data_IF_720851068340
#
_entry.id   IF_720851068340
#
_cell.length_a   1.000
_cell.length_b   1.000
_cell.length_c   1.000
_cell.angle_alpha   90.00
_cell.angle_beta   90.00
_cell.angle_gamma   90.00
#
_symmetry.space_group_name_H-M   'P 1'
#
loop_
_entity.id
_entity.type
_entity.pdbx_description
1 polymer ?
#
# COMPACT_ATOMS: atom_id res chain seq x y z
N UNK A 1 51.77 13.18 7.00
CA UNK A 1 50.54 12.79 7.78
C UNK A 1 49.71 13.80 8.45
N UNK A 2 48.62 13.65 7.41
CA UNK A 2 47.65 14.64 7.35
C UNK A 2 46.41 14.11 8.14
N UNK A 3 46.43 14.75 9.55
CA UNK A 3 45.00 13.87 10.45
C UNK A 3 43.91 14.27 10.19
N UNK A 4 42.79 13.40 9.64
CA UNK A 4 41.35 13.99 9.35
C UNK A 4 40.86 13.30 10.42
N UNK A 5 41.13 14.33 11.15
CA UNK A 5 40.53 14.36 12.31
C UNK A 5 38.93 14.59 12.49
N UNK A 6 38.19 13.87 12.82
CA UNK A 6 36.43 14.08 13.39
C UNK A 6 35.59 15.09 12.88
N UNK A 7 34.79 14.09 11.50
CA UNK A 7 33.48 14.42 11.54
C UNK A 7 32.61 13.71 11.95
N UNK A 8 32.39 13.77 13.14
CA UNK A 8 31.01 12.94 13.64
C UNK A 8 30.29 14.00 14.96
N UNK A 9 30.46 15.45 14.42
CA UNK A 9 29.25 16.27 15.12
C UNK A 9 27.71 15.94 14.24
N UNK A 10 27.17 14.93 15.85
CA UNK A 10 25.71 14.98 15.58
C UNK A 10 24.90 15.91 15.20
N UNK A 11 24.52 16.55 14.00
CA UNK A 11 23.63 17.24 13.47
C UNK A 11 22.04 17.03 14.16
N UNK A 12 21.70 18.04 15.16
CA UNK A 12 20.22 17.82 15.82
C UNK A 12 19.12 17.57 14.44
N UNK A 13 19.41 16.78 13.88
CA UNK A 13 18.26 16.24 13.26
C UNK A 13 17.35 15.65 13.61
N UNK A 14 15.63 15.84 13.85
CA UNK A 14 14.50 15.55 13.85
C UNK A 14 13.58 15.55 12.78
N UNK A 15 12.73 14.36 12.75
CA UNK A 15 11.58 13.96 12.06
C UNK A 15 10.71 14.97 12.15
N UNK A 16 10.08 15.89 10.93
CA UNK A 16 8.73 16.77 10.84
C UNK A 16 7.55 15.97 10.97
N UNK A 17 8.02 15.26 10.24
CA UNK A 17 6.75 14.18 9.27
C UNK A 17 7.09 12.99 8.98
N UNK A 18 5.91 11.72 9.75
CA UNK A 18 5.89 10.59 9.42
C UNK A 18 5.15 10.08 8.82
N UNK A 19 5.26 9.67 7.57
CA UNK A 19 3.57 8.99 6.56
C UNK A 19 4.25 7.60 6.18
N UNK A 20 2.87 6.91 6.38
CA UNK A 20 2.99 5.39 5.64
C UNK A 20 1.61 5.82 4.13
N UNK A 21 1.88 4.65 3.65
CA UNK A 21 0.69 4.40 2.21
C UNK A 21 0.12 2.93 2.62
N UNK A 22 -0.91 2.68 3.38
CA UNK A 22 -1.29 1.10 3.54
C UNK A 22 -1.42 0.82 2.13
N UNK A 23 -1.97 1.43 1.59
CA UNK A 23 -2.90 1.20 0.12
C UNK A 23 -1.72 1.46 -1.17
N UNK A 24 -1.20 0.99 -1.91
CA UNK A 24 -0.38 1.38 -2.83
C UNK A 24 -1.27 2.55 -3.72
N UNK A 25 -0.28 3.50 -4.29
CA UNK A 25 -1.39 4.73 -4.78
C UNK A 25 -2.20 5.64 -4.19
N UNK A 26 -2.89 4.98 -3.01
CA UNK A 26 -3.95 6.02 -2.22
C UNK A 26 -3.16 6.95 -1.47
N UNK A 27 -4.12 7.32 -0.25
CA UNK A 27 -3.37 8.39 0.22
C UNK A 27 -2.90 8.12 1.69
N UNK A 28 -1.74 9.10 1.66
CA UNK A 28 -1.21 8.61 3.15
C UNK A 28 -2.15 9.39 4.24
N UNK A 29 -1.38 8.34 4.89
CA UNK A 29 -1.52 8.31 6.84
C UNK A 29 -0.88 9.02 7.40
N UNK A 30 -0.60 10.33 8.24
CA UNK A 30 0.33 10.65 8.75
C UNK A 30 0.11 9.95 10.14
N UNK A 31 1.97 9.60 10.90
CA UNK A 31 1.94 9.36 12.08
C UNK A 31 2.69 10.28 12.98
N UNK A 32 2.50 9.99 13.90
CA UNK A 32 3.67 10.34 15.68
C UNK A 32 4.62 9.12 15.56
N UNK A 33 4.71 7.87 14.93
CA UNK A 33 5.47 7.16 15.61
C UNK A 33 4.92 5.43 14.93
N UNK A 34 5.86 4.91 14.19
CA UNK A 34 5.35 3.64 13.73
C UNK A 34 6.67 2.69 14.24
N UNK A 35 6.57 1.59 14.16
CA UNK A 35 7.33 0.36 13.72
C UNK A 35 8.40 0.45 12.40
N UNK A 36 9.67 0.01 12.76
CA UNK A 36 10.58 -0.08 11.76
C UNK A 36 11.03 -1.62 11.24
N UNK A 37 10.27 -2.47 10.69
CA UNK A 37 10.90 -3.28 10.29
C UNK A 37 11.90 -3.83 8.73
N UNK A 38 12.50 -5.30 8.91
CA UNK A 38 13.49 -5.30 8.36
C UNK A 38 12.93 -4.97 7.11
N UNK A 39 11.52 -4.72 6.50
CA UNK A 39 10.73 -4.48 5.21
C UNK A 39 10.54 -3.02 4.94
N UNK A 40 11.01 -2.14 6.15
CA UNK A 40 10.63 -1.03 6.20
C UNK A 40 9.43 -0.53 6.97
N UNK A 41 8.79 0.60 6.86
CA UNK A 41 7.70 0.80 8.20
C UNK A 41 6.39 0.16 8.38
N UNK A 42 5.98 -0.48 9.47
CA UNK A 42 5.12 -1.02 9.54
C UNK A 42 3.99 -0.70 8.77
N UNK A 43 3.09 -1.05 8.08
CA UNK A 43 1.78 -1.57 7.57
C UNK A 43 2.08 -0.34 5.90
N UNK A 44 3.72 -0.09 5.68
CA UNK A 44 3.76 0.39 4.40
C UNK A 44 4.07 0.03 2.96
N UNK A 45 2.87 0.38 2.64
CA UNK A 45 2.82 -0.53 1.57
C UNK A 45 2.18 -2.07 1.45
N UNK A 46 1.51 -2.26 1.96
CA UNK A 46 1.07 -3.91 2.51
C UNK A 46 0.09 -4.41 1.85
N UNK A 47 -0.47 -3.44 0.86
CA UNK A 47 -1.49 -3.39 0.23
C UNK A 47 -1.58 -2.59 -1.21
N UNK A 48 -1.91 -3.47 -2.27
CA UNK A 48 -2.56 -2.94 -3.60
C UNK A 48 -3.89 -3.00 -4.20
N UNK A 49 -4.08 -2.53 -5.34
CA UNK A 49 -5.18 -2.71 -6.47
C UNK A 49 -4.54 -3.54 -7.24
N UNK A 50 -4.85 -4.36 -7.88
CA UNK A 50 -4.90 -5.21 -9.21
C UNK A 50 -6.34 -5.13 -9.88
N UNK A 51 -6.02 -5.06 -11.65
CA UNK A 51 -7.01 -5.47 -12.50
C UNK A 51 -7.39 -7.11 -12.72
N UNK A 52 -8.44 -6.91 -13.56
CA UNK A 52 -8.82 -8.62 -14.12
C UNK A 52 -7.28 -9.71 -14.48
N UNK A 53 -6.67 -9.00 -14.91
CA UNK A 53 -5.54 -9.57 -15.07
C UNK A 53 -4.03 -9.68 -14.24
N UNK A 54 -4.74 -9.33 -12.92
CA UNK A 54 -3.65 -9.63 -11.82
C UNK A 54 -2.48 -8.59 -11.86
N UNK A 55 -2.85 -7.37 -12.57
CA UNK A 55 -1.50 -6.24 -13.15
C UNK A 55 -2.22 -5.46 -11.71
N UNK A 56 -1.08 -4.94 -11.27
CA UNK A 56 -0.97 -3.69 -10.08
C UNK A 56 -2.19 -2.43 -11.07
N UNK A 57 -2.54 -1.85 -10.49
CA UNK A 57 -2.83 -0.17 -11.03
C UNK A 57 -2.48 0.70 -10.21
N UNK A 58 -2.11 1.90 -11.06
CA UNK A 58 -1.42 2.79 -10.42
C UNK A 58 -2.34 4.32 -10.08
N UNK A 59 -1.88 5.31 -9.26
CA UNK A 59 -2.56 6.74 -9.78
C UNK A 59 -2.17 7.16 -10.74
N UNK A 60 -1.36 6.64 -11.27
CA UNK A 60 -1.43 7.75 -12.72
C UNK A 60 -2.10 6.77 -13.97
N UNK A 61 -2.35 5.88 -13.81
CA UNK A 61 -4.08 5.41 -14.95
C UNK A 61 -4.80 5.10 -13.92
N UNK A 62 -5.21 5.50 -12.35
CA UNK A 62 -6.71 5.87 -12.26
C UNK A 62 -6.24 7.16 -10.99
N UNK A 63 -6.30 8.55 -11.13
CA UNK A 63 -6.31 9.34 -10.27
C UNK A 63 -6.70 9.61 -9.09
N UNK A 64 -8.28 9.06 -8.75
CA UNK A 64 -9.33 9.28 -7.97
C UNK A 64 -8.75 7.62 -6.66
N UNK A 65 -7.75 6.94 -7.04
CA UNK A 65 -7.08 6.66 -6.06
C UNK A 65 -6.80 7.60 -5.03
N UNK A 66 -6.35 8.46 -5.19
CA UNK A 66 -5.62 9.78 -3.80
C UNK A 66 -6.85 10.17 -3.47
N UNK A 67 -7.85 9.68 -3.29
CA UNK A 67 -9.29 10.32 -2.71
C UNK A 67 -9.69 8.90 -1.70
N UNK A 68 -8.95 7.84 -2.44
CA UNK A 68 -9.67 7.03 -1.19
C UNK A 68 -8.42 7.20 0.13
N UNK A 69 -8.61 7.14 1.50
CA UNK A 69 -8.28 7.88 2.54
C UNK A 69 -8.05 6.40 3.67
N UNK A 70 -7.33 5.77 3.79
CA UNK A 70 -6.50 4.49 4.64
C UNK A 70 -6.52 5.42 6.29
N UNK A 71 -6.95 4.68 7.12
CA UNK A 71 -7.22 4.87 8.97
C UNK A 71 -6.91 3.94 9.39
N UNK A 72 -5.95 3.56 10.38
CA UNK A 72 -6.15 2.36 11.44
C UNK A 72 -7.18 2.24 12.58
N UNK A 73 -7.91 1.63 12.87
CA UNK A 73 -8.89 1.23 14.02
C UNK A 73 -9.47 0.49 14.11
N UNK A 74 -9.49 0.34 15.27
CA UNK A 74 -9.91 -0.88 16.05
C UNK A 74 -9.15 -2.23 15.80
N UNK A 75 -8.05 -1.94 15.57
CA UNK A 75 -7.25 -3.24 15.00
C UNK A 75 -7.76 -3.99 13.52
N UNK A 76 -8.31 -2.95 12.84
CA UNK A 76 -8.99 -2.66 11.49
C UNK A 76 -7.74 -1.94 10.11
N UNK A 77 -7.89 -1.81 9.33
CA UNK A 77 -7.82 -1.38 8.33
C UNK A 77 -9.27 -0.48 7.79
N UNK A 78 -9.35 0.73 7.66
CA UNK A 78 -10.56 1.54 7.50
C UNK A 78 -10.76 2.31 5.97
N UNK A 79 -11.38 1.88 5.23
CA UNK A 79 -11.12 2.93 3.82
C UNK A 79 -12.06 3.49 3.69
N UNK A 80 -11.79 5.00 3.24
CA UNK A 80 -12.89 5.75 3.18
C UNK A 80 -13.16 6.81 1.90
N UNK A 81 -13.95 7.07 0.90
CA UNK A 81 -13.63 7.62 -0.15
C UNK A 81 -14.97 8.59 -0.30
N UNK A 82 -15.15 9.64 -1.62
CA UNK A 82 -15.96 10.53 -1.50
C UNK A 82 -17.35 9.50 -2.08
N UNK A 83 -18.59 9.88 -1.70
CA UNK A 83 -19.74 9.05 -2.19
C UNK A 83 -19.80 7.34 -1.68
N UNK A 84 -18.79 6.71 -1.07
CA UNK A 84 -18.76 5.55 -0.71
C UNK A 84 -19.29 5.26 0.65
N UNK A 85 -19.80 3.75 1.52
CA UNK A 85 -19.58 3.64 2.69
C UNK A 85 -17.95 3.11 3.21
N UNK A 86 -17.95 3.31 4.24
CA UNK A 86 -16.35 2.61 4.94
C UNK A 86 -16.69 1.58 4.74
N UNK A 87 -15.42 1.08 4.21
CA UNK A 87 -15.00 -0.36 4.02
C UNK A 87 -14.01 -0.67 5.01
N UNK A 88 -14.03 -1.82 5.73
CA UNK A 88 -13.09 -2.38 6.91
C UNK A 88 -12.99 -3.75 6.84
N UNK A 89 -11.54 -3.80 7.38
CA UNK A 89 -10.84 -5.04 6.73
C UNK A 89 -9.94 -5.70 7.67
N UNK A 90 -10.10 -6.73 8.00
CA UNK A 90 -9.18 -6.99 9.17
C UNK A 90 -7.38 -7.25 8.76
N UNK A 91 -6.62 -6.59 9.72
CA UNK A 91 -5.24 -6.63 9.35
C UNK A 91 -4.81 -8.09 9.20
N UNK A 92 -5.50 -9.11 9.62
CA UNK A 92 -4.81 -10.05 9.12
C UNK A 92 -5.99 -11.26 8.63
N UNK A 93 -6.25 -10.34 7.29
CA UNK A 93 -7.29 -10.85 6.83
C UNK A 93 -6.87 -11.16 5.72
N UNK A 94 -6.94 -12.52 4.78
CA UNK A 94 -6.49 -13.35 3.90
C UNK A 94 -7.82 -14.24 3.16
N UNK A 95 -7.78 -13.87 2.05
CA UNK A 95 -8.95 -15.09 1.49
C UNK A 95 -7.98 -15.92 0.53
N UNK A 96 -7.81 -16.03 -0.79
CA UNK A 96 -6.93 -16.74 -1.69
C UNK A 96 -5.58 -16.04 -1.79
N UNK A 97 -4.62 -17.05 -1.75
CA UNK A 97 -3.16 -16.61 -2.42
C UNK A 97 -3.72 -16.49 -3.66
N UNK A 98 -3.13 -15.81 -4.41
CA UNK A 98 -2.88 -15.04 -6.04
C UNK A 98 -1.45 -14.26 -6.31
N UNK A 99 -1.35 -14.91 -7.37
CA UNK A 99 -0.08 -14.43 -8.25
C UNK A 99 -0.21 -12.91 -8.68
N UNK A 100 0.76 -11.79 -8.65
CA UNK A 100 0.15 -10.41 -9.18
C UNK A 100 1.49 -9.74 -9.75
N UNK A 101 1.26 -9.10 -10.86
CA UNK A 101 2.30 -8.61 -11.03
C UNK A 101 2.71 -7.19 -11.17
N UNK A 102 3.66 -6.46 -10.48
CA UNK A 102 4.15 -5.65 -10.12
C UNK A 102 5.08 -4.95 -10.88
N UNK A 103 5.24 -4.27 -11.74
CA UNK A 103 5.70 -3.68 -12.87
C UNK A 103 6.43 -4.77 -13.33
N UNK A 104 8.01 -5.23 -13.75
CA UNK A 104 8.40 -6.15 -14.40
C UNK A 104 8.44 -7.44 -13.37
N UNK A 105 8.46 -7.56 -11.83
CA UNK A 105 8.21 -8.57 -11.19
C UNK A 105 6.52 -9.20 -10.55
N UNK A 106 6.74 -10.54 -10.61
CA UNK A 106 5.62 -11.23 -10.28
C UNK A 106 5.59 -11.80 -8.28
N UNK A 107 4.90 -11.37 -7.78
CA UNK A 107 4.56 -11.48 -6.62
C UNK A 107 3.77 -11.99 -6.07
N UNK A 108 4.18 -13.58 -5.09
CA UNK A 108 2.86 -13.75 -4.10
C UNK A 108 2.06 -12.35 -3.30
N UNK A 109 0.54 -13.11 -3.20
CA UNK A 109 -0.28 -12.14 -2.65
C UNK A 109 -1.14 -12.90 -2.02
N UNK A 110 -2.45 -11.71 -1.34
CA UNK A 110 -3.11 -12.69 -0.81
C UNK A 110 -4.60 -12.14 -1.40
N UNK A 111 -5.42 -12.37 -2.21
CA UNK A 111 -6.60 -11.50 -1.98
C UNK A 111 -7.73 -11.46 -0.91
N UNK A 112 -8.14 -10.40 -0.66
CA UNK A 112 -8.99 -9.40 0.31
C UNK A 112 -10.25 -9.81 0.03
N UNK A 113 -10.80 -10.42 -0.69
CA UNK A 113 -12.36 -10.70 -1.64
C UNK A 113 -13.05 -9.80 -1.71
N UNK A 114 -14.38 -10.55 -1.84
CA UNK A 114 -15.29 -9.78 -3.02
C UNK A 114 -15.72 -8.71 -2.97
N UNK A 115 -16.00 -8.37 -1.13
CA UNK A 115 -16.50 -7.02 -0.50
C UNK A 115 -15.39 -6.08 -1.42
N UNK A 116 -13.98 -6.57 -0.75
CA UNK A 116 -13.06 -5.28 -0.72
C UNK A 116 -13.36 -5.26 -2.72
N UNK A 117 -13.06 -5.82 -3.51
CA UNK A 117 -12.90 -6.00 -4.89
C UNK A 117 -13.98 -5.19 -5.40
N UNK A 118 -15.75 -5.49 -4.51
CA UNK A 118 -16.65 -4.68 -5.30
C UNK A 118 -16.48 -3.32 -4.62
N UNK A 119 -15.59 -3.13 -3.44
CA UNK A 119 -15.44 -1.64 -3.44
C UNK A 119 -14.81 -0.63 -4.32
N UNK A 120 -13.83 -1.58 -4.38
CA UNK A 120 -12.80 -0.70 -5.70
C UNK A 120 -13.33 -0.19 -6.85
N UNK A 121 -13.90 -1.65 -7.12
CA UNK A 121 -14.60 -1.34 -8.37
C UNK A 121 -15.47 -0.63 -8.74
N UNK A 122 -16.92 -0.14 -7.71
CA UNK A 122 -17.70 0.43 -7.48
C UNK A 122 -16.68 1.97 -7.51
N UNK A 123 -15.89 2.52 -6.70
CA UNK A 123 -15.13 3.31 -6.51
C UNK A 123 -14.33 4.16 -8.15
N UNK A 124 -13.83 3.28 -8.31
CA UNK A 124 -13.03 3.61 -9.51
C UNK A 124 -13.07 2.91 -10.76
N UNK A 125 -14.16 2.04 -10.89
CA UNK A 125 -14.37 1.39 -12.32
C UNK A 125 -15.16 2.32 -13.17
N UNK A 126 -15.27 3.56 -12.72
CA UNK A 126 -16.13 4.77 -13.95
C UNK A 126 -15.42 5.29 -14.55
N UNK A 127 -13.99 5.44 -14.53
CA UNK A 127 -12.62 6.05 -14.78
C UNK A 127 -11.99 5.09 -15.27
N UNK A 128 -12.31 3.49 -15.01
CA UNK A 128 -11.05 2.83 -15.72
C UNK A 128 -10.96 2.55 -17.29
N UNK A 129 -9.61 2.33 -17.63
CA UNK A 129 -10.04 1.60 -19.50
C UNK A 129 -11.02 0.47 -19.30
N UNK A 130 -11.93 0.30 -20.92
CA UNK A 130 -12.11 -0.76 -20.50
C UNK A 130 -11.04 -2.37 -20.62
N UNK A 131 -11.58 -3.36 -19.85
CA UNK A 131 -10.77 -4.89 -19.35
C UNK A 131 -10.04 -4.62 -17.81
N UNK A 132 -10.07 -3.22 -17.24
CA UNK A 132 -9.44 -3.60 -16.01
C UNK A 132 -10.19 -3.62 -14.93
N UNK A 133 -11.46 -3.96 -15.20
CA UNK A 133 -12.56 -4.38 -13.69
C UNK A 133 -12.79 -5.94 -13.91
N UNK A 134 -12.75 -6.85 -13.09
CA UNK A 134 -13.09 -6.07 -11.22
C UNK A 134 -11.65 -5.74 -11.22
N UNK A 135 -11.52 -4.74 -10.41
CA UNK A 135 -10.41 -4.81 -9.60
C UNK A 135 -10.49 -4.60 -8.00
N UNK A 136 -9.43 -5.43 -7.85
CA UNK A 136 -9.78 -6.53 -6.58
C UNK A 136 -7.99 -5.50 -5.47
N UNK A 137 -8.22 -5.99 -4.65
CA UNK A 137 -7.24 -5.53 -3.61
C UNK A 137 -6.93 -6.69 -2.83
N UNK A 138 -5.21 -6.66 -3.18
CA UNK A 138 -4.69 -7.72 -2.48
C UNK A 138 -3.83 -7.49 -1.70
N UNK A 139 -3.50 -8.24 -0.68
CA UNK A 139 -1.84 -7.93 0.25
C UNK A 139 -1.19 -8.70 0.10
N UNK A 140 0.14 -8.25 0.00
CA UNK A 140 1.62 -8.90 -0.17
C UNK A 140 1.11 -9.98 1.02
N UNK A 141 2.12 -11.27 0.30
CA UNK A 141 2.90 -12.14 1.54
C UNK A 141 3.65 -11.63 2.46
N UNK A 142 3.32 -11.69 3.91
CA UNK A 142 4.79 -10.75 4.84
C UNK A 142 5.67 -11.98 4.87
N UNK A 143 5.55 -13.07 4.38
CA UNK A 143 6.94 -14.03 3.92
C UNK A 143 7.64 -13.91 2.93
N UNK A 144 7.03 -12.92 1.83
CA UNK A 144 8.24 -12.50 0.73
C UNK A 144 8.64 -11.13 1.20
N UNK A 145 10.16 -11.61 0.75
CA UNK A 145 11.11 -10.88 1.24
C UNK A 145 11.41 -9.39 0.16
N UNK A 146 11.07 -8.33 0.55
CA UNK A 146 11.14 -7.33 -0.53
C UNK A 146 12.51 -6.61 -0.32
N UNK A 147 13.36 -7.18 -0.75
CA UNK A 147 14.70 -6.66 -0.89
C UNK A 147 14.40 -5.37 -1.40
N UNK A 148 14.86 -3.94 -0.77
CA UNK A 148 15.06 -2.58 -1.27
C UNK A 148 16.07 -2.96 -2.52
N UNK A 149 15.73 -2.43 -3.76
CA UNK A 149 16.15 -2.68 -4.89
C UNK A 149 18.07 -3.03 -4.29
N UNK A 150 18.75 -4.22 -5.11
CA UNK A 150 19.64 -4.27 -5.20
C UNK A 150 20.55 -2.97 -6.23
N UNK A 151 20.00 -2.32 -6.45
CA UNK A 151 20.83 -1.15 -7.48
C UNK A 151 21.41 0.25 -6.70
#
# INVERSE_FOLDING_TARGET
MTDFASADAALPLHIEELWIYPVKSCAGLRLSSVELLETGLEWDRTWMVVDANHEFVSQRELPRMALIQPRFRMGQLELRAPGMLSLHLALDAAESPCRVRVWDDEVDAYDMGDLAAQWFTDFLGRDAPAGVQPLRLVSFDPDVSRLSSMK
#
